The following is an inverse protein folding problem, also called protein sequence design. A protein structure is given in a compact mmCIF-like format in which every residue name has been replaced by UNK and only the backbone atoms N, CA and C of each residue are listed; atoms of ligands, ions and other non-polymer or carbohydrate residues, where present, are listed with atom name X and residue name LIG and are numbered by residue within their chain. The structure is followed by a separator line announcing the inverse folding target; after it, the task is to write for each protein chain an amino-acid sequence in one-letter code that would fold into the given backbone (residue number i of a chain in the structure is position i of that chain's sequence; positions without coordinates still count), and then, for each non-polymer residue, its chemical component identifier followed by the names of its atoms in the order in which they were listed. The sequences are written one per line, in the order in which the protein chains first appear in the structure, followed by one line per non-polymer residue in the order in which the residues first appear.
data_IF_837973171722
#
_entry.id   IF_837973171722
#
_cell.length_a   1.000
_cell.length_b   1.000
_cell.length_c   1.000
_cell.angle_alpha   90.00
_cell.angle_beta   90.00
_cell.angle_gamma   90.00
#
_symmetry.space_group_name_H-M   'P 1'
#
loop_
_entity.id
_entity.type
_entity.pdbx_description
1 polymer ?
#
# COMPACT_ATOMS: atom_id res chain seq x y z
N UNK A 1 13.42 -10.87 -70.86
CA UNK A 1 13.10 -12.49 -70.46
C UNK A 1 12.53 -11.84 -69.12
N UNK A 2 11.09 -12.87 -69.18
CA UNK A 2 9.81 -12.65 -68.27
C UNK A 2 9.51 -12.87 -67.49
N UNK A 3 8.65 -12.04 -67.09
CA UNK A 3 8.20 -12.28 -65.49
C UNK A 3 7.71 -13.81 -64.84
N UNK A 4 7.14 -13.41 -63.66
CA UNK A 4 6.73 -14.28 -62.73
C UNK A 4 7.00 -16.18 -62.03
N UNK A 5 7.16 -15.61 -60.81
CA UNK A 5 7.43 -16.68 -60.12
C UNK A 5 5.42 -17.59 -59.87
N UNK A 6 6.16 -18.82 -60.07
CA UNK A 6 4.57 -20.14 -59.78
C UNK A 6 3.86 -19.41 -59.27
N UNK A 7 2.15 -19.83 -59.23
CA UNK A 7 1.47 -20.26 -58.76
C UNK A 7 1.15 -21.20 -58.11
N UNK A 8 0.25 -21.34 -56.95
CA UNK A 8 -0.35 -22.13 -56.58
C UNK A 8 0.03 -23.57 -56.20
N UNK A 9 -0.89 -24.06 -54.51
CA UNK A 9 -1.67 -25.29 -54.43
C UNK A 9 -0.47 -26.14 -53.55
N UNK A 10 -1.01 -26.90 -52.31
CA UNK A 10 -2.24 -26.87 -52.00
C UNK A 10 -1.86 -27.32 -49.87
N UNK A 11 -2.84 -26.40 -49.19
CA UNK A 11 -3.25 -27.06 -47.84
C UNK A 11 -3.09 -28.33 -47.48
N UNK A 12 -2.91 -28.19 -45.96
CA UNK A 12 -3.40 -29.33 -45.01
C UNK A 12 -3.53 -29.13 -43.74
N UNK A 13 -4.52 -28.16 -43.51
CA UNK A 13 -5.69 -28.60 -42.61
C UNK A 13 -4.45 -27.85 -40.61
N UNK A 14 -4.69 -27.18 -40.37
CA UNK A 14 -6.43 -26.63 -39.33
C UNK A 14 -7.18 -25.53 -39.75
N UNK A 15 -8.03 -24.81 -40.01
CA UNK A 15 -9.34 -25.51 -40.21
C UNK A 15 -9.73 -25.53 -38.45
N UNK A 16 -10.31 -24.26 -37.94
CA UNK A 16 -11.42 -23.46 -37.94
C UNK A 16 -11.43 -21.90 -36.88
N UNK A 17 -12.17 -20.86 -36.87
CA UNK A 17 -13.16 -20.94 -38.11
C UNK A 17 -13.24 -19.15 -37.93
N UNK A 18 -13.92 -18.56 -39.25
CA UNK A 18 -14.19 -17.70 -39.65
C UNK A 18 -15.49 -17.24 -39.21
N UNK A 19 -15.78 -16.02 -38.76
CA UNK A 19 -15.71 -14.89 -38.85
C UNK A 19 -16.62 -13.85 -38.16
N UNK A 20 -16.76 -12.76 -38.09
CA UNK A 20 -17.25 -11.61 -38.09
C UNK A 20 -18.69 -11.23 -37.09
N UNK A 21 -18.45 -10.83 -35.71
CA UNK A 21 -19.73 -10.56 -35.65
C UNK A 21 -19.25 -8.75 -34.84
N UNK A 22 -20.18 -7.82 -35.36
CA UNK A 22 -19.55 -6.33 -34.36
C UNK A 22 -20.57 -6.61 -33.43
N UNK A 23 -20.70 -6.15 -32.14
CA UNK A 23 -21.55 -5.42 -31.21
C UNK A 23 -21.13 -5.18 -30.10
N UNK A 24 -20.89 -4.11 -29.88
CA UNK A 24 -21.63 -3.93 -28.46
C UNK A 24 -20.80 -4.22 -26.84
N UNK A 25 -19.93 -3.49 -26.38
CA UNK A 25 -20.27 -3.16 -25.29
C UNK A 25 -20.10 -4.33 -24.06
N UNK A 26 -19.28 -4.96 -23.77
CA UNK A 26 -19.10 -5.61 -22.23
C UNK A 26 -18.25 -5.05 -21.60
N UNK A 27 -18.97 -4.05 -20.79
CA UNK A 27 -17.90 -3.71 -19.41
C UNK A 27 -18.21 -5.12 -18.83
N UNK A 28 -17.10 -5.73 -18.20
CA UNK A 28 -17.52 -6.93 -17.67
C UNK A 28 -17.77 -5.99 -16.19
N UNK A 29 -19.03 -5.98 -16.31
CA UNK A 29 -19.45 -5.83 -14.74
C UNK A 29 -19.33 -7.77 -14.36
N UNK A 30 -18.07 -8.11 -13.77
CA UNK A 30 -17.93 -8.89 -12.75
C UNK A 30 -19.22 -8.66 -11.92
N UNK A 31 -19.98 -9.40 -11.96
CA UNK A 31 -20.56 -9.63 -10.24
C UNK A 31 -19.75 -9.89 -8.94
N UNK A 32 -18.87 -8.91 -9.22
CA UNK A 32 -18.05 -8.65 -8.12
C UNK A 32 -19.46 -9.81 -7.01
N UNK A 33 -18.40 -10.94 -6.15
CA UNK A 33 -19.37 -10.91 -5.10
C UNK A 33 -19.28 -10.42 -4.42
N UNK A 34 -19.82 -9.09 -3.75
CA UNK A 34 -20.04 -7.51 -3.66
C UNK A 34 -18.99 -7.63 -2.29
N UNK A 35 -17.61 -7.59 -2.89
CA UNK A 35 -16.81 -7.47 -1.95
C UNK A 35 -17.10 -6.49 -0.62
N UNK A 36 -16.95 -6.68 0.48
CA UNK A 36 -17.00 -5.64 1.80
C UNK A 36 -16.30 -5.88 2.60
N UNK A 37 -15.82 -4.78 2.78
CA UNK A 37 -14.68 -4.39 3.98
C UNK A 37 -14.70 -3.73 5.03
N UNK A 38 -14.78 -4.07 6.45
CA UNK A 38 -15.06 -3.05 7.53
C UNK A 38 -13.49 -2.29 7.49
N UNK A 39 -14.06 -0.73 7.35
CA UNK A 39 -12.80 0.19 7.82
C UNK A 39 -12.88 0.67 8.74
N UNK A 40 -12.38 0.74 10.03
CA UNK A 40 -11.82 1.50 11.25
C UNK A 40 -10.57 2.62 11.17
N UNK A 41 -10.67 3.95 11.02
CA UNK A 41 -9.60 4.27 11.52
C UNK A 41 -9.65 5.49 12.99
N UNK A 42 -8.94 5.12 13.60
CA UNK A 42 -8.66 5.31 15.40
C UNK A 42 -7.30 6.41 15.34
N UNK A 43 -7.75 7.20 16.29
CA UNK A 43 -6.98 8.07 17.18
C UNK A 43 -6.82 8.18 18.53
N UNK A 44 -5.60 7.43 19.03
CA UNK A 44 -5.65 7.35 20.01
C UNK A 44 -6.23 6.17 21.33
N UNK A 45 -7.03 5.10 19.76
CA UNK A 45 -7.78 4.33 20.70
C UNK A 45 -9.07 4.74 20.63
N UNK A 46 -9.88 5.58 19.80
CA UNK A 46 -11.35 6.41 19.80
C UNK A 46 -11.60 6.04 18.56
N UNK A 47 -12.48 5.80 18.17
CA UNK A 47 -13.37 5.63 16.76
C UNK A 47 -13.06 6.91 16.16
N UNK A 48 -12.75 6.60 15.24
CA UNK A 48 -12.89 8.30 14.85
C UNK A 48 -13.83 7.88 13.05
N UNK A 49 -13.36 6.97 12.39
CA UNK A 49 -14.04 6.84 11.43
C UNK A 49 -14.57 5.43 11.29
N UNK A 50 -16.09 4.26 11.18
CA UNK A 50 -15.92 3.70 11.35
C UNK A 50 -17.09 2.69 9.91
N UNK A 51 -16.40 2.28 9.03
CA UNK A 51 -17.08 2.31 7.24
C UNK A 51 -17.37 0.72 7.10
N UNK A 52 -18.53 0.57 6.55
CA UNK A 52 -18.42 -0.64 5.52
C UNK A 52 -17.92 -0.16 3.62
N UNK A 53 -16.76 -0.24 3.43
CA UNK A 53 -16.44 -0.07 2.49
C UNK A 53 -16.86 -1.25 1.33
N UNK A 54 -17.29 -0.95 0.10
CA UNK A 54 -17.88 -2.21 -1.18
C UNK A 54 -17.05 -1.91 -2.29
N UNK A 55 -16.54 -3.23 -2.85
CA UNK A 55 -15.96 -2.79 -4.38
C UNK A 55 -16.85 -1.93 -5.00
N UNK A 56 -17.77 -1.85 -5.22
CA UNK A 56 -18.55 -1.59 -6.24
C UNK A 56 -18.79 0.37 -5.22
N UNK A 57 -18.17 0.91 -4.15
CA UNK A 57 -18.49 2.09 -3.90
C UNK A 57 -16.93 2.08 -4.72
N UNK A 58 -15.98 1.54 -4.62
CA UNK A 58 -14.37 1.59 -5.05
C UNK A 58 -15.17 1.99 -6.66
N UNK A 59 -15.15 0.58 -7.31
CA UNK A 59 -15.70 1.16 -8.78
C UNK A 59 -15.89 2.16 -9.47
N UNK A 60 -17.10 2.58 -8.44
CA UNK A 60 -17.81 4.12 -9.09
C UNK A 60 -16.69 5.28 -9.05
N UNK A 61 -15.50 5.11 -8.28
CA UNK A 61 -15.22 5.91 -8.12
C UNK A 61 -13.77 6.18 -8.46
N UNK A 62 -12.64 5.08 -9.30
CA UNK A 62 -11.80 4.36 -9.72
C UNK A 62 -11.58 5.06 -11.32
N UNK A 63 -10.68 5.79 -11.35
CA UNK A 63 -10.09 6.61 -12.70
C UNK A 63 -9.33 5.18 -13.28
N UNK A 64 -8.59 5.34 -14.57
CA UNK A 64 -8.36 4.70 -15.31
C UNK A 64 -6.97 4.22 -14.63
N UNK A 65 -6.20 4.05 -13.18
CA UNK A 65 -5.49 3.44 -12.82
C UNK A 65 -6.12 2.26 -12.12
N UNK A 66 -7.20 2.02 -11.94
CA UNK A 66 -7.81 0.90 -11.58
C UNK A 66 -7.65 1.03 -9.92
N UNK A 67 -7.68 2.12 -9.52
CA UNK A 67 -7.60 2.74 -8.03
C UNK A 67 -7.48 4.23 -7.81
N UNK A 68 -7.77 4.43 -5.66
CA UNK A 68 -8.57 5.43 -5.98
C UNK A 68 -7.29 6.30 -6.17
N UNK A 69 -6.04 5.82 -5.85
CA UNK A 69 -4.46 6.73 -6.23
C UNK A 69 -3.88 6.24 -7.57
N UNK A 70 -3.01 6.60 -8.13
CA UNK A 70 -1.85 6.17 -9.25
C UNK A 70 -1.10 6.04 -9.12
N UNK A 71 -1.15 4.49 -9.49
CA UNK A 71 0.26 3.67 -9.55
C UNK A 71 1.46 4.26 -10.33
N UNK A 72 2.49 4.57 -9.72
CA UNK A 72 3.71 4.99 -10.54
C UNK A 72 4.49 3.45 -11.64
N UNK A 73 4.73 4.19 -12.88
CA UNK A 73 5.02 2.92 -13.93
C UNK A 73 6.26 2.01 -13.47
N UNK A 74 5.96 0.59 -13.30
CA UNK A 74 7.27 -0.49 -12.72
C UNK A 74 6.83 -0.90 -11.44
N UNK A 75 5.33 -0.30 -10.98
CA UNK A 75 5.22 -1.23 -9.79
C UNK A 75 3.57 -1.73 -9.44
N UNK A 76 3.97 -2.71 -9.30
CA UNK A 76 3.36 -4.30 -9.45
C UNK A 76 1.74 -3.33 -8.13
N UNK A 77 1.05 -4.10 -8.44
CA UNK A 77 0.04 -4.49 -6.97
C UNK A 77 -0.36 -5.39 -7.22
N UNK A 78 -1.43 -5.98 -5.89
CA UNK A 78 -2.40 -7.04 -6.57
C UNK A 78 -3.68 -7.09 -6.81
N UNK A 79 -3.77 -8.06 -8.01
CA UNK A 79 -5.29 -7.26 -8.74
C UNK A 79 -6.13 -7.25 -8.25
N UNK A 80 -7.21 -6.47 -8.81
CA UNK A 80 -8.23 -5.93 -7.89
C UNK A 80 -8.25 -4.92 -7.19
N UNK A 81 -8.86 -4.33 -6.09
CA UNK A 81 -8.63 -3.40 -5.12
C UNK A 81 -7.88 -3.89 -4.03
N UNK A 82 -7.02 -3.11 -2.90
CA UNK A 82 -6.29 -2.68 -2.25
C UNK A 82 -6.75 -2.07 -0.89
N UNK A 83 -6.23 -2.72 0.48
CA UNK A 83 -6.83 -1.98 1.47
C UNK A 83 -6.48 -0.38 1.62
N UNK A 84 -5.63 -0.17 0.43
CA UNK A 84 -5.27 1.79 0.74
C UNK A 84 -6.79 1.88 -0.26
N UNK A 85 -7.06 1.20 -1.31
CA UNK A 85 -8.36 1.89 -1.75
C UNK A 85 -9.34 2.03 -0.91
N UNK A 86 -9.70 0.82 -0.11
CA UNK A 86 -10.94 0.93 1.07
C UNK A 86 -10.41 1.72 2.01
N UNK A 87 -9.30 2.20 2.24
CA UNK A 87 -8.95 3.76 3.66
C UNK A 87 -9.55 4.79 3.25
N UNK A 88 -9.02 5.26 1.58
CA UNK A 88 -9.54 6.19 0.82
C UNK A 88 -10.96 6.42 0.27
N UNK A 89 -11.67 5.19 0.12
CA UNK A 89 -12.80 5.29 0.55
C UNK A 89 -13.71 5.16 1.48
N UNK A 90 -13.59 4.57 2.44
CA UNK A 90 -14.00 5.17 3.80
C UNK A 90 -14.02 6.60 3.93
N UNK A 91 -12.54 7.54 4.08
CA UNK A 91 -12.67 8.91 4.27
C UNK A 91 -13.68 9.84 2.74
N UNK A 92 -13.47 9.25 2.08
CA UNK A 92 -14.55 9.76 0.94
C UNK A 92 -16.17 9.50 1.40
N UNK A 93 -16.14 8.35 1.89
CA UNK A 93 -17.75 8.33 2.25
C UNK A 93 -18.15 8.95 3.91
N UNK A 94 -17.33 9.09 4.55
CA UNK A 94 -17.04 10.14 5.82
C UNK A 94 -17.62 11.58 5.34
N UNK A 95 -16.46 12.07 4.64
CA UNK A 95 -16.10 13.61 4.58
C UNK A 95 -16.90 13.99 2.81
N UNK A 96 -17.93 12.70 2.50
CA UNK A 96 -18.34 13.02 0.88
C UNK A 96 -17.47 13.52 0.11
N UNK A 97 -16.56 14.05 -0.01
CA UNK A 97 -15.69 14.11 -0.81
C UNK A 97 -14.01 13.61 -0.28
N UNK A 98 -13.11 13.89 -1.50
CA UNK A 98 -11.92 13.41 -1.13
C UNK A 98 -10.61 14.67 -1.76
N UNK A 99 -10.01 15.57 -0.45
CA UNK A 99 -9.41 16.22 -0.72
C UNK A 99 -8.00 15.88 -0.39
N UNK A 100 -6.81 16.92 -0.97
CA UNK A 100 -5.75 16.79 -0.70
C UNK A 100 -5.06 17.15 0.73
N UNK A 101 -5.92 18.19 1.58
CA UNK A 101 -5.88 18.34 2.72
C UNK A 101 -6.51 17.63 4.10
N UNK A 102 -7.12 16.49 3.49
CA UNK A 102 -7.84 15.58 3.86
C UNK A 102 -6.85 14.32 4.13
N UNK A 103 -6.36 13.94 2.88
CA UNK A 103 -5.46 12.68 2.83
C UNK A 103 -4.98 13.10 1.91
N UNK A 104 -3.12 12.64 1.82
CA UNK A 104 -2.32 13.30 0.94
C UNK A 104 -1.06 11.75 1.21
N UNK A 105 -0.93 11.36 -0.09
CA UNK A 105 -0.24 10.52 -0.10
C UNK A 105 1.18 10.72 -0.80
N UNK A 106 2.01 9.46 -0.75
CA UNK A 106 3.17 9.42 -1.40
C UNK A 106 3.82 7.94 -2.00
N UNK A 107 5.03 7.94 -2.47
CA UNK A 107 5.25 6.98 -3.09
C UNK A 107 6.55 6.61 -2.28
N UNK A 108 6.72 5.77 -1.66
CA UNK A 108 8.04 5.35 -1.08
C UNK A 108 8.91 4.14 -2.23
N UNK A 109 10.19 4.99 -2.68
CA UNK A 109 10.68 3.90 -3.63
C UNK A 109 12.45 4.12 -3.31
N UNK A 110 12.74 4.14 -2.43
CA UNK A 110 13.92 3.98 -1.46
C UNK A 110 14.64 2.60 -1.69
N UNK A 111 13.46 1.98 -1.41
CA UNK A 111 13.81 0.14 -1.22
C UNK A 111 13.09 -0.41 -2.33
N UNK A 112 14.10 -0.95 -3.30
CA UNK A 112 13.14 -1.47 -4.43
C UNK A 112 12.89 -2.93 -3.83
N UNK A 113 11.93 -3.33 -3.91
CA UNK A 113 10.85 -4.89 -4.24
C UNK A 113 9.95 -4.35 -2.79
N UNK A 114 10.36 -3.28 -1.99
CA UNK A 114 9.35 -2.84 -0.95
C UNK A 114 8.33 -1.84 -1.30
N UNK A 115 8.70 -1.21 -2.52
CA UNK A 115 7.93 0.04 -2.72
C UNK A 115 6.62 -0.02 -2.24
N UNK A 116 5.80 1.10 -1.90
CA UNK A 116 4.72 0.76 -1.35
C UNK A 116 4.11 2.37 -1.40
N UNK A 117 2.62 2.54 -1.22
CA UNK A 117 2.24 3.58 -0.70
C UNK A 117 1.99 4.54 0.75
N UNK A 118 2.55 5.44 0.76
CA UNK A 118 2.29 6.12 2.08
C UNK A 118 1.78 7.10 2.80
N UNK A 119 1.22 7.41 3.64
CA UNK A 119 -0.04 8.40 3.98
C UNK A 119 1.25 9.76 3.95
N UNK A 120 1.27 10.75 3.44
CA UNK A 120 2.14 11.53 4.10
C UNK A 120 1.04 12.45 4.86
N UNK A 121 -0.13 12.96 4.68
CA UNK A 121 -0.82 13.56 5.46
C UNK A 121 -2.70 12.84 6.13
N UNK A 122 -3.26 12.39 6.64
CA UNK A 122 -4.64 12.65 7.35
C UNK A 122 -4.93 13.31 8.57
N UNK A 123 -6.11 13.63 8.26
CA UNK A 123 -6.60 14.36 9.25
C UNK A 123 -6.58 13.70 10.53
N UNK A 124 -6.21 14.70 11.58
CA UNK A 124 -6.15 14.21 12.99
C UNK A 124 -4.79 13.95 13.26
N UNK A 125 -3.52 13.79 12.29
CA UNK A 125 -2.49 13.61 12.56
C UNK A 125 -2.12 15.15 13.48
N UNK A 126 -1.14 14.67 15.03
CA UNK A 126 -0.63 15.56 15.81
C UNK A 126 0.24 16.24 15.27
N UNK A 127 1.41 16.96 15.86
CA UNK A 127 2.37 17.59 15.12
C UNK A 127 3.39 16.99 15.79
N UNK A 128 3.54 15.80 16.61
CA UNK A 128 4.46 15.00 17.08
C UNK A 128 5.01 14.12 15.98
N UNK A 129 6.19 14.69 15.64
CA UNK A 129 6.83 13.80 14.39
C UNK A 129 7.82 12.80 15.16
N UNK A 130 7.77 12.91 16.57
CA UNK A 130 8.71 11.56 17.16
C UNK A 130 9.81 11.93 17.41
N UNK A 131 10.65 11.40 18.18
CA UNK A 131 11.96 10.95 18.42
C UNK A 131 13.13 9.99 18.28
N UNK A 132 14.23 10.03 17.96
CA UNK A 132 14.96 8.89 18.09
C UNK A 132 15.47 9.09 19.37
N UNK A 133 15.72 7.96 20.09
CA UNK A 133 16.52 7.50 21.64
C UNK A 133 17.63 6.89 21.58
N UNK A 134 18.42 7.35 22.15
CA UNK A 134 20.02 6.59 22.26
C UNK A 134 19.95 5.36 22.87
N UNK A 135 20.27 4.25 23.12
CA UNK A 135 20.17 3.03 24.05
C UNK A 135 21.60 3.11 24.63
N UNK A 136 21.93 2.66 23.86
CA UNK A 136 23.72 2.61 23.83
C UNK A 136 24.55 2.64 22.67
N UNK A 137 26.52 2.12 23.33
CA UNK A 137 27.26 2.17 22.11
C UNK A 137 27.49 0.26 22.19
N UNK A 138 28.08 -0.33 21.57
CA UNK A 138 29.06 -1.54 21.68
C UNK A 138 29.30 -1.91 20.86
N UNK A 139 30.70 -2.29 20.26
CA UNK A 139 31.95 -3.19 19.88
C UNK A 139 30.99 -4.27 18.58
N UNK A 140 30.95 -4.33 17.72
CA UNK A 140 30.49 -5.55 16.98
C UNK A 140 31.39 -6.03 15.94
N UNK A 141 31.02 -7.25 15.00
CA UNK A 141 31.56 -7.63 13.64
C UNK A 141 30.65 -7.09 12.78
N UNK A 142 31.16 -6.79 11.51
CA UNK A 142 30.44 -6.34 10.18
C UNK A 142 30.30 -7.35 9.13
N UNK A 143 29.59 -7.76 8.10
CA UNK A 143 29.60 -8.31 7.20
C UNK A 143 30.43 -9.15 6.60
N UNK A 144 32.25 -7.98 6.91
CA UNK A 144 33.55 -8.26 6.21
C UNK A 144 34.35 -8.42 7.40
N UNK A 145 33.97 -9.02 8.46
CA UNK A 145 34.88 -9.80 9.52
C UNK A 145 35.70 -7.89 10.74
N UNK A 146 34.96 -6.64 10.11
CA UNK A 146 35.99 -6.00 10.89
C UNK A 146 34.99 -5.39 11.91
N UNK A 147 35.84 -5.11 12.92
CA UNK A 147 35.48 -4.53 14.45
C UNK A 147 34.82 -3.06 13.67
N UNK A 148 33.39 -3.11 14.06
CA UNK A 148 32.67 -1.45 13.88
C UNK A 148 31.71 -1.54 15.53
N UNK A 149 31.64 -0.13 15.17
CA UNK A 149 31.51 0.45 16.66
C UNK A 149 29.59 0.62 16.31
N UNK A 150 28.21 -0.33 16.58
CA UNK A 150 26.87 -0.40 16.66
C UNK A 150 26.61 0.85 17.74
N UNK A 151 25.58 2.07 17.20
CA UNK A 151 24.80 2.32 17.85
C UNK A 151 23.53 2.12 18.28
N UNK A 152 22.89 1.93 19.43
CA UNK A 152 21.22 1.05 19.20
C UNK A 152 20.53 2.42 19.63
N UNK A 153 19.56 2.32 18.79
CA UNK A 153 18.36 3.26 18.91
C UNK A 153 17.14 2.95 18.90
N UNK A 154 15.57 3.58 19.12
CA UNK A 154 14.76 3.02 19.10
C UNK A 154 13.42 4.62 18.43
N UNK A 155 13.17 4.47 17.88
CA UNK A 155 12.43 5.18 17.54
C UNK A 155 10.91 5.80 18.41
N UNK A 156 10.62 6.88 18.76
CA UNK A 156 8.87 7.08 19.50
C UNK A 156 8.19 8.13 19.30
N UNK A 157 7.28 8.22 18.70
CA UNK A 157 6.12 9.55 18.27
C UNK A 157 4.80 8.49 17.98
N UNK A 158 4.32 9.75 18.01
CA UNK A 158 2.78 9.05 17.14
C UNK A 158 3.16 8.86 15.38
N UNK A 159 2.38 7.61 15.44
CA UNK A 159 2.38 7.27 13.91
C UNK A 159 0.82 6.13 13.47
N UNK A 160 0.81 6.32 11.87
CA UNK A 160 0.06 5.48 12.02
C UNK A 160 0.06 4.13 11.87
N UNK A 161 -0.67 3.17 12.71
CA UNK A 161 -0.57 1.41 12.36
C UNK A 161 -1.75 0.82 11.62
N UNK A 162 -0.78 0.30 10.74
CA UNK A 162 -1.93 -0.65 9.66
C UNK A 162 -2.37 -1.87 10.55
N UNK A 163 -3.93 -2.15 10.49
CA UNK A 163 -3.88 -3.90 10.93
C UNK A 163 -4.84 -4.05 10.02
N UNK A 164 -4.67 -5.71 9.74
CA UNK A 164 -5.23 -6.22 8.50
C UNK A 164 -6.08 -7.64 9.25
N UNK A 165 -7.20 -7.61 9.05
CA UNK A 165 -8.02 -8.93 9.44
C UNK A 165 -7.95 -9.12 11.19
N UNK A 166 -8.56 -8.20 11.65
CA UNK A 166 -8.53 -8.48 13.58
C UNK A 166 -7.45 -8.60 13.58
N UNK A 167 -5.83 -8.23 12.92
CA UNK A 167 -4.35 -8.43 13.52
C UNK A 167 -4.45 -7.61 14.99
N UNK A 168 -3.79 -8.16 15.84
CA UNK A 168 -3.17 -7.68 17.02
C UNK A 168 -2.05 -6.79 16.92
N UNK A 169 -1.25 -7.60 15.74
CA UNK A 169 -0.03 -6.89 15.48
C UNK A 169 -0.16 -6.49 14.11
N UNK A 170 0.92 -4.53 13.76
CA UNK A 170 0.76 -3.78 12.92
C UNK A 170 1.18 -5.00 11.60
N UNK A 171 0.97 -4.41 10.55
CA UNK A 171 0.96 -4.84 9.08
C UNK A 171 2.05 -4.93 9.18
N UNK A 172 3.23 -5.86 8.36
CA UNK A 172 4.94 -5.87 7.86
C UNK A 172 4.88 -5.06 6.36
N UNK A 173 3.65 -4.85 5.66
CA UNK A 173 3.99 -4.10 4.39
C UNK A 173 2.64 -2.94 4.48
N UNK A 174 3.03 -1.80 3.19
CA UNK A 174 2.00 -0.70 3.33
C UNK A 174 0.79 -1.24 2.90
N UNK A 175 -0.53 -0.82 2.92
CA UNK A 175 -1.69 -0.72 2.61
C UNK A 175 -2.23 -1.10 1.30
N UNK A 176 -1.26 -0.77 0.42
CA UNK A 176 -1.36 -1.46 -1.09
C UNK A 176 -0.85 -2.59 -1.73
N UNK A 177 -0.36 -3.27 -0.14
CA UNK A 177 0.09 -4.33 -1.00
C UNK A 177 -1.02 -5.43 -0.38
N UNK A 178 -1.68 -5.40 0.05
CA UNK A 178 -2.80 -6.30 0.91
C UNK A 178 -4.20 -6.14 -0.45
N UNK A 179 -4.57 -7.23 -0.42
CA UNK A 179 -5.79 -7.61 -1.83
C UNK A 179 -7.27 -7.22 -0.92
N UNK A 180 -8.04 -6.52 -1.49
CA UNK A 180 -9.43 -7.01 -0.65
C UNK A 180 -9.89 -7.96 -0.64
N UNK A 181 -9.60 -8.78 -1.35
CA UNK A 181 -10.15 -10.47 -1.75
C UNK A 181 -10.05 -11.21 -0.69
N UNK A 182 -8.72 -10.60 -0.52
CA UNK A 182 -8.45 -11.38 1.52
C UNK A 182 -8.80 -10.62 2.44
N UNK A 183 -9.00 -9.52 2.48
CA UNK A 183 -8.91 -8.34 3.65
C UNK A 183 -10.66 -8.14 4.13
N UNK A 184 -10.95 -8.92 5.30
CA UNK A 184 -12.49 -8.71 5.25
C UNK A 184 -12.55 -7.50 6.72
N UNK A 185 -11.29 -6.92 6.88
CA UNK A 185 -10.84 -6.07 8.31
C UNK A 185 -10.08 -4.71 7.45
N UNK A 186 -10.07 -3.47 7.72
CA UNK A 186 -8.50 -2.86 7.53
C UNK A 186 -8.95 -1.41 8.99
N UNK A 187 -7.71 -1.62 9.94
CA UNK A 187 -7.86 -0.91 11.34
C UNK A 187 -6.72 0.08 10.83
N UNK A 188 -7.18 1.33 10.80
CA UNK A 188 -5.69 2.13 10.78
C UNK A 188 -5.97 3.32 11.49
N UNK A 189 -4.54 2.94 12.92
CA UNK A 189 -4.99 3.54 14.43
C UNK A 189 -3.41 4.48 14.64
N UNK A 190 -3.67 5.72 14.82
CA UNK A 190 -3.23 6.73 15.04
C UNK A 190 -2.76 6.99 16.47
N UNK A 191 -1.77 6.36 16.92
CA UNK A 191 -0.94 6.30 18.46
C UNK A 191 0.51 6.38 18.81
N UNK A 192 0.49 6.50 19.47
CA UNK A 192 2.34 6.74 20.34
C UNK A 192 2.46 5.71 19.79
N UNK A 193 3.53 5.51 19.07
CA UNK A 193 4.33 4.01 18.86
C UNK A 193 5.54 4.05 19.35
N UNK A 194 6.70 3.20 19.85
CA UNK A 194 7.73 2.76 20.12
C UNK A 194 8.19 1.80 19.08
N UNK A 195 9.08 2.38 18.19
CA UNK A 195 9.96 0.59 17.11
C UNK A 195 10.59 -0.24 18.38
N UNK A 196 10.96 -1.47 17.68
CA UNK A 196 11.96 -2.17 18.66
C UNK A 196 13.52 -1.58 18.15
N UNK A 197 14.11 -2.10 18.80
CA UNK A 197 15.62 -1.46 19.38
C UNK A 197 16.24 -1.77 17.69
N UNK A 198 17.24 -1.03 17.52
CA UNK A 198 17.62 -1.30 15.98
C UNK A 198 19.15 -0.75 15.94
N UNK A 199 20.13 -0.99 15.46
CA UNK A 199 21.57 -0.64 15.18
C UNK A 199 21.58 -0.56 14.22
N UNK A 200 22.89 0.85 13.87
CA UNK A 200 23.37 1.38 12.86
C UNK A 200 24.80 1.68 12.93
N UNK A 201 25.39 1.44 12.07
CA UNK A 201 27.26 1.73 12.54
C UNK A 201 27.29 3.19 12.00
N UNK A 202 26.63 4.25 11.77
CA UNK A 202 26.29 6.24 11.75
C UNK A 202 25.51 6.40 12.89
N UNK A 203 26.67 6.94 14.18
CA UNK A 203 25.02 8.18 15.03
C UNK A 203 24.14 8.80 13.98
N UNK A 204 22.84 8.43 14.57
CA UNK A 204 21.70 9.76 14.62
C UNK A 204 21.67 10.77 14.94
N UNK A 205 21.88 11.79 14.09
CA UNK A 205 21.57 12.96 14.93
C UNK A 205 20.49 13.62 15.71
N UNK A 206 21.12 14.51 16.48
CA UNK A 206 20.02 14.85 17.48
C UNK A 206 18.66 13.35 18.79
N UNK A 207 19.34 12.81 18.62
CA UNK A 207 19.05 11.58 18.85
C UNK A 207 18.71 11.91 20.36
N UNK A 208 17.97 11.78 21.68
CA UNK A 208 17.96 12.10 22.54
C UNK A 208 18.40 10.85 23.24
N UNK A 209 18.64 10.80 24.64
CA UNK A 209 19.41 9.44 25.55
C UNK A 209 17.61 9.23 26.26
N UNK A 210 17.92 7.60 25.73
CA UNK A 210 16.42 6.87 26.24
C UNK A 210 16.59 7.51 27.67
N UNK A 211 15.04 7.55 28.35
CA UNK A 211 14.74 7.55 29.78
C UNK A 211 15.43 6.08 29.82
N UNK A 212 15.92 6.74 31.86
CA UNK A 212 15.92 6.10 32.51
C UNK A 212 15.06 5.19 32.87
N UNK A 213 14.90 3.59 33.24
CA UNK A 213 13.89 3.16 33.52
C UNK A 213 13.57 3.10 34.76
#
# INVERSE_FOLDING_TARGET
MTKKRSRRVIAIMMAMVMTMAMMFAMTTTSFATDGSVNVKIQMYGETYIDETVTDAQIAANVGASGHLYTVPAGITQPAGYTAADALMQAYTNFYGSFDASQVAYGWDTSWAGHEGLYFTTYDGMSGDAGKYYFVRSYEGTDKDGNTVTYYEYYWQGDSWNLYINGSNTPAASYANSYSLADTSQVVFDYNTTRTDNFSVTSPIPNAEPAPAK
#
